data_IF_440091185305
#
_entry.id   IF_440091185305
#
_cell.length_a   1.000
_cell.length_b   1.000
_cell.length_c   1.000
_cell.angle_alpha   90.00
_cell.angle_beta   90.00
_cell.angle_gamma   90.00
#
_symmetry.space_group_name_H-M   'P 1'
#
loop_
_entity.id
_entity.type
_entity.pdbx_description
1 polymer ?
#
# COMPACT_ATOMS: atom_id res chain seq x y z
N UNK A 1 34.78 11.98 6.51
CA UNK A 1 33.76 11.48 5.56
C UNK A 1 33.42 10.57 5.26
N UNK A 2 32.19 9.94 5.72
CA UNK A 2 31.78 8.37 6.17
C UNK A 2 31.57 8.02 4.45
N UNK A 3 32.63 7.22 3.69
CA UNK A 3 32.37 6.49 2.33
C UNK A 3 31.14 5.41 2.82
N UNK A 4 29.99 5.54 2.19
CA UNK A 4 29.17 5.06 1.96
C UNK A 4 29.28 3.78 1.12
N UNK A 5 29.08 1.95 1.34
CA UNK A 5 29.16 1.23 0.79
C UNK A 5 28.79 1.35 -0.62
N UNK A 6 29.45 1.00 -1.23
CA UNK A 6 29.18 0.69 -2.92
C UNK A 6 27.99 -0.52 -3.20
N UNK A 7 26.65 -0.07 -3.28
CA UNK A 7 25.65 -1.25 -3.30
C UNK A 7 25.28 -1.07 -4.76
N UNK A 8 24.92 -2.82 -5.16
CA UNK A 8 25.25 -3.17 -6.30
C UNK A 8 23.75 -3.01 -6.89
N UNK A 9 23.13 -2.93 -8.02
CA UNK A 9 21.76 -2.72 -8.61
C UNK A 9 21.09 -3.70 -8.33
N UNK A 10 21.69 -5.50 -8.08
CA UNK A 10 20.96 -6.23 -7.49
C UNK A 10 20.86 -6.24 -6.20
N UNK A 11 21.36 -5.69 -5.05
CA UNK A 11 21.54 -5.37 -3.63
C UNK A 11 20.18 -4.86 -3.54
N UNK A 12 20.34 -2.76 -4.26
CA UNK A 12 19.42 -2.25 -4.33
C UNK A 12 18.11 -2.77 -4.41
N UNK A 13 17.70 -3.51 -5.29
CA UNK A 13 16.49 -4.57 -5.99
C UNK A 13 16.17 -5.16 -4.56
N UNK A 14 16.99 -5.96 -4.08
CA UNK A 14 16.61 -6.71 -3.27
C UNK A 14 16.18 -5.92 -1.67
N UNK A 15 16.99 -4.78 -1.22
CA UNK A 15 16.73 -3.79 -0.13
C UNK A 15 15.37 -3.36 -0.47
N UNK A 16 15.14 -2.67 -1.49
CA UNK A 16 13.66 -2.17 -1.61
C UNK A 16 12.89 -3.43 -1.78
N UNK A 17 12.78 -4.27 -1.96
CA UNK A 17 11.38 -5.45 -2.22
C UNK A 17 11.80 -5.97 -0.83
N UNK A 18 12.61 -5.67 0.69
CA UNK A 18 12.73 -6.07 1.86
C UNK A 18 11.60 -4.96 2.48
N UNK A 19 12.28 -4.04 2.14
CA UNK A 19 11.55 -2.77 2.78
C UNK A 19 10.24 -2.60 2.70
N UNK A 20 9.95 -2.64 1.08
CA UNK A 20 7.92 -2.89 0.27
C UNK A 20 7.61 -4.16 1.71
N UNK A 21 8.10 -5.10 1.62
CA UNK A 21 7.54 -6.06 2.18
C UNK A 21 7.45 -5.96 3.65
N UNK A 22 8.31 -5.27 4.18
CA UNK A 22 8.33 -4.75 5.61
C UNK A 22 7.02 -3.85 5.77
N UNK A 23 6.98 -2.84 4.84
CA UNK A 23 5.78 -1.96 4.84
C UNK A 23 4.78 -2.70 4.97
N UNK A 24 4.66 -4.01 4.18
CA UNK A 24 3.10 -4.13 4.08
C UNK A 24 2.96 -5.35 5.28
N UNK A 25 3.47 -5.75 5.48
CA UNK A 25 4.04 -6.33 7.29
C UNK A 25 3.16 -5.12 7.94
N UNK A 26 4.09 -3.98 8.35
CA UNK A 26 3.66 -3.06 9.30
C UNK A 26 2.05 -2.53 9.03
N UNK A 27 1.54 -2.39 7.80
CA UNK A 27 0.12 -2.14 7.49
C UNK A 27 -0.48 -3.17 8.01
N UNK A 28 -0.02 -4.47 8.12
CA UNK A 28 -1.37 -5.74 8.21
C UNK A 28 -1.11 -5.56 9.67
N UNK A 29 0.10 -5.63 10.21
CA UNK A 29 -0.28 -5.06 11.85
C UNK A 29 -0.75 -4.07 12.61
N UNK A 30 -0.64 -3.19 11.86
CA UNK A 30 -1.99 -1.52 11.94
C UNK A 30 -3.24 -1.75 11.52
N UNK A 31 -4.09 -2.49 11.59
CA UNK A 31 -5.28 -2.82 11.09
C UNK A 31 -6.03 -1.67 11.70
N UNK A 32 -5.96 -1.13 13.20
CA UNK A 32 -6.43 -0.07 13.47
C UNK A 32 -6.16 1.15 12.58
N UNK A 33 -5.53 1.46 11.46
CA UNK A 33 -5.10 2.95 10.80
C UNK A 33 -5.86 2.34 9.13
N UNK A 34 -7.28 3.11 9.79
CA UNK A 34 -7.85 3.27 8.01
C UNK A 34 -7.16 3.62 6.96
N UNK A 35 -7.76 2.99 5.58
CA UNK A 35 -7.53 3.71 4.48
C UNK A 35 -7.62 5.00 4.12
N UNK A 36 -8.80 5.73 4.89
CA UNK A 36 -9.24 6.61 4.16
C UNK A 36 -8.60 7.97 4.99
N UNK A 37 -7.90 7.60 6.46
CA UNK A 37 -6.87 8.24 7.34
C UNK A 37 -5.50 8.87 6.54
N UNK A 38 -5.28 7.24 6.16
CA UNK A 38 -4.07 7.36 5.36
C UNK A 38 -3.94 8.68 3.87
N UNK A 39 -5.13 8.29 3.18
CA UNK A 39 -5.28 9.56 2.21
C UNK A 39 -5.67 10.46 2.81
N UNK A 40 -6.48 10.92 3.96
CA UNK A 40 -6.40 12.07 4.25
C UNK A 40 -4.81 12.81 4.84
N UNK A 41 -3.99 12.17 5.43
CA UNK A 41 -3.08 12.62 6.08
C UNK A 41 -1.56 12.29 4.63
N UNK A 42 -1.50 11.98 3.60
CA UNK A 42 -0.24 11.18 3.11
C UNK A 42 -0.81 10.88 1.97
N UNK A 43 -2.19 10.97 0.55
CA UNK A 43 -2.72 11.46 -0.57
C UNK A 43 -2.51 9.44 -0.57
N UNK A 44 -1.77 8.80 -0.03
CA UNK A 44 -2.02 7.13 -0.43
C UNK A 44 -2.67 6.19 0.33
N UNK A 45 -2.60 5.19 0.14
CA UNK A 45 -3.49 3.73 1.15
C UNK A 45 -3.14 2.60 0.70
N UNK A 46 -3.49 1.57 1.56
CA UNK A 46 -3.03 0.28 0.84
C UNK A 46 -4.09 -0.20 -0.78
N UNK A 47 -4.68 0.58 -0.43
CA UNK A 47 -5.46 0.24 -1.82
C UNK A 47 -4.60 0.89 -3.25
N UNK A 48 -3.78 2.09 -2.82
CA UNK A 48 -2.61 2.39 -3.79
C UNK A 48 -1.74 1.90 -4.25
N UNK A 49 -0.96 0.87 -3.69
CA UNK A 49 -0.17 0.21 -3.23
C UNK A 49 -0.30 -1.19 -3.85
N UNK A 50 -1.66 -1.92 -3.76
CA UNK A 50 -2.37 -2.77 -4.53
C UNK A 50 -2.32 -1.83 -6.36
N UNK A 51 -2.78 -1.10 -6.43
CA UNK A 51 -2.66 -0.41 -8.19
C UNK A 51 -1.61 -0.16 -8.85
N UNK A 52 -0.22 0.11 -7.60
CA UNK A 52 1.04 0.58 -8.10
C UNK A 52 1.52 -0.91 -8.49
N UNK A 53 1.21 -2.06 -7.71
CA UNK A 53 2.05 -3.14 -7.77
C UNK A 53 1.54 -3.88 -8.71
N UNK A 54 -0.03 -4.21 -9.41
CA UNK A 54 -0.91 -4.38 -10.85
C UNK A 54 -0.43 -3.38 -12.01
N UNK A 55 -0.03 -2.32 -11.91
CA UNK A 55 0.82 -1.19 -13.03
C UNK A 55 1.78 -1.90 -12.91
N UNK A 56 2.94 -2.21 -12.04
CA UNK A 56 4.26 -2.97 -12.61
C UNK A 56 4.20 -3.93 -12.72
N UNK A 57 2.90 -5.02 -12.73
CA UNK A 57 3.32 -5.82 -13.54
C UNK A 57 2.55 -5.90 -14.94
N UNK A 58 1.71 -5.44 -15.17
CA UNK A 58 1.05 -4.39 -16.67
C UNK A 58 1.98 -4.23 -17.31
N UNK A 59 3.30 -3.02 -16.66
CA UNK A 59 4.44 -2.94 -17.65
C UNK A 59 5.36 -4.07 -17.87
N UNK A 60 5.48 -4.89 -17.64
CA UNK A 60 6.14 -6.40 -17.88
C UNK A 60 5.11 -7.42 -18.49
N UNK A 61 4.03 -7.16 -18.88
CA UNK A 61 3.22 -8.22 -19.39
C UNK A 61 3.36 -9.05 -18.72
N UNK A 62 3.05 -9.17 -17.46
CA UNK A 62 2.67 -10.19 -16.12
C UNK A 62 0.79 -10.09 -16.23
N UNK A 63 0.20 -11.26 -16.10
CA UNK A 63 -1.02 -11.31 -16.13
C UNK A 63 -1.48 -11.36 -14.89
N UNK A 64 -1.72 -10.25 -13.70
CA UNK A 64 -2.16 -10.72 -12.53
C UNK A 64 -3.28 -9.75 -12.72
N UNK A 65 -4.49 -10.06 -11.78
CA UNK A 65 -5.93 -9.17 -11.27
C UNK A 65 -6.09 -8.35 -10.76
N UNK A 66 -6.64 -7.20 -10.49
CA UNK A 66 -6.68 -6.11 -9.59
C UNK A 66 -7.06 -6.64 -8.08
N UNK A 67 -7.95 -7.66 -8.19
CA UNK A 67 -7.98 -8.63 -6.63
C UNK A 67 -6.97 -9.24 -6.36
N UNK A 68 -6.06 -10.20 -7.15
CA UNK A 68 -4.87 -10.25 -6.77
C UNK A 68 -3.62 -9.33 -6.26
N UNK A 69 -3.55 -8.83 -6.94
CA UNK A 69 -2.63 -6.96 -6.44
C UNK A 69 -2.83 -6.68 -5.09
N UNK A 70 -4.12 -6.71 -4.89
CA UNK A 70 -4.96 -6.30 -3.51
C UNK A 70 -4.58 -7.26 -2.38
N UNK A 71 -4.92 -8.64 -3.04
CA UNK A 71 -4.96 -9.38 -1.91
C UNK A 71 -3.62 -9.58 -1.36
N UNK A 72 -2.33 -9.51 -2.34
CA UNK A 72 -1.00 -9.61 -1.97
C UNK A 72 -0.61 -8.46 -1.29
N UNK A 73 -1.06 -7.11 -1.18
CA UNK A 73 -0.99 -6.27 -0.20
C UNK A 73 -1.47 -6.11 1.28
N UNK A 74 -2.63 -7.11 1.09
CA UNK A 74 -3.47 -7.06 2.22
C UNK A 74 -2.32 -8.58 3.25
N UNK A 75 -2.49 -8.98 2.49
CA UNK A 75 -1.76 -10.26 2.90
C UNK A 75 -2.81 -11.43 2.80
N UNK A 76 -3.68 -11.27 2.70
CA UNK A 76 -5.14 -12.28 2.88
C UNK A 76 -6.35 -11.83 1.32
N UNK A 77 -7.64 -12.40 1.60
CA UNK A 77 -8.32 -11.39 0.31
C UNK A 77 -8.88 -10.82 0.63
N UNK A 78 -9.07 -9.53 -0.11
CA UNK A 78 -9.10 -8.07 0.31
C UNK A 78 -10.52 -8.44 0.83
N UNK A 79 -12.03 -9.12 0.82
CA UNK A 79 -13.11 -9.40 1.04
C UNK A 79 -13.38 -9.65 2.15
N UNK A 80 -12.22 -10.47 2.61
CA UNK A 80 -12.06 -10.84 4.02
C UNK A 80 -11.53 -10.11 5.32
N UNK A 81 -10.50 -9.50 4.67
CA UNK A 81 -9.86 -8.49 5.60
C UNK A 81 -10.90 -7.22 5.75
N UNK A 82 -11.78 -6.77 4.98
CA UNK A 82 -12.44 -5.88 5.45
C UNK A 82 -13.98 -6.29 5.52
N UNK A 83 -14.43 -7.42 5.77
CA UNK A 83 -15.19 -7.43 6.83
C UNK A 83 -14.33 -7.67 8.33
N UNK A 84 -13.34 -8.21 8.67
CA UNK A 84 -12.92 -7.91 10.00
C UNK A 84 -12.07 -6.61 10.26
N UNK A 85 -11.76 -5.80 9.50
CA UNK A 85 -11.20 -4.67 9.99
C UNK A 85 -11.27 -3.01 9.85
N UNK A 86 -12.36 -2.98 8.47
CA UNK A 86 -12.85 -2.08 7.67
C UNK A 86 -14.02 -1.77 8.57
N UNK A 87 -13.68 0.14 8.60
CA UNK A 87 -14.88 0.53 9.94
C UNK A 87 -15.49 1.50 8.76
N UNK A 88 -16.57 1.74 8.99
CA UNK A 88 -17.37 3.01 8.43
C UNK A 88 -16.38 4.38 8.89
N UNK A 89 -16.48 4.88 8.23
CA UNK A 89 -15.63 5.98 7.83
C UNK A 89 -16.86 7.55 8.57
N UNK A 90 -16.10 7.91 9.69
CA UNK A 90 -17.57 9.41 10.49
C UNK A 90 -16.86 10.32 9.16
N UNK A 91 -18.36 11.18 9.64
CA UNK A 91 -18.89 12.60 8.95
C UNK A 91 -17.05 13.27 8.67
N UNK A 92 -16.49 13.59 9.66
CA UNK A 92 -15.38 14.14 9.69
C UNK A 92 -13.94 13.70 8.39
N UNK A 93 -14.08 12.02 9.09
CA UNK A 93 -12.87 11.85 7.67
C UNK A 93 -13.25 11.89 6.41
N UNK A 94 -14.80 11.84 5.71
CA UNK A 94 -15.42 11.59 4.48
C UNK A 94 -14.89 13.08 4.10
N UNK A 95 -15.26 13.98 4.80
CA UNK A 95 -15.25 15.82 4.69
C UNK A 95 -13.73 15.70 4.55
N UNK A 96 -12.91 15.56 5.44
CA UNK A 96 -11.15 15.56 5.00
C UNK A 96 -10.72 15.07 3.84
N UNK A 97 -11.33 13.64 3.16
CA UNK A 97 -11.03 13.12 2.05
C UNK A 97 -11.37 13.74 1.29
N UNK A 98 -12.59 14.73 1.04
CA UNK A 98 -13.22 15.34 -0.58
C UNK A 98 -12.43 16.72 -0.35
N UNK A 99 -11.97 17.28 0.76
CA UNK A 99 -10.99 18.84 0.74
C UNK A 99 -9.54 18.03 0.34
N UNK A 100 -9.39 17.32 0.73
CA UNK A 100 -7.80 16.17 0.31
C UNK A 100 -7.86 16.20 -1.30
N UNK A 101 -9.15 15.53 -1.99
CA UNK A 101 -9.07 15.46 -3.22
C UNK A 101 -9.47 16.16 -3.61
N UNK A 102 -9.68 17.67 -3.97
CA UNK A 102 -9.84 19.01 -4.56
C UNK A 102 -8.40 19.80 -4.69
N UNK A 103 -7.66 19.32 -4.05
CA UNK A 103 -6.09 20.01 -4.63
C UNK A 103 -5.29 19.13 -5.18
#
# INVERSE_FOLDING_TARGET
MSEQPAITDQQRLELEAAAFRRLLQHLGERSDVQNIELMNLAGFCRNCLGKWYKAAADERGIELSADQARDTIYGMPYAEWKAQHQKEATPEQLAAFDQASKK
#
